data_IF_920603280748
#
_entry.id   IF_920603280748
#
_cell.length_a   1.000
_cell.length_b   1.000
_cell.length_c   1.000
_cell.angle_alpha   90.00
_cell.angle_beta   90.00
_cell.angle_gamma   90.00
#
_symmetry.space_group_name_H-M   'P 1'
#
loop_
_entity.id
_entity.type
_entity.pdbx_description
1 polymer ?
#
# COMPACT_ATOMS: atom_id res chain seq x y z
N UNK A 1 9.49 6.56 10.19
CA UNK A 1 8.17 7.45 9.84
C UNK A 1 7.62 7.73 11.16
N UNK A 2 7.71 8.73 11.93
CA UNK A 2 7.11 9.27 13.63
C UNK A 2 5.65 8.99 13.35
N UNK A 3 4.69 9.96 12.31
CA UNK A 3 3.59 9.84 12.79
C UNK A 3 3.01 8.71 12.16
N UNK A 4 3.24 7.58 11.03
CA UNK A 4 3.05 6.31 11.29
C UNK A 4 3.14 5.26 12.85
N UNK A 5 4.02 5.32 13.31
CA UNK A 5 4.54 4.93 14.56
C UNK A 5 3.65 5.46 15.63
N UNK A 6 3.28 6.61 15.98
CA UNK A 6 2.57 7.41 16.55
C UNK A 6 0.98 7.03 16.77
N UNK A 7 0.42 6.74 15.10
CA UNK A 7 -0.71 6.52 14.95
C UNK A 7 -1.03 4.81 15.37
N UNK A 8 -0.18 4.29 14.32
CA UNK A 8 -0.36 2.64 15.29
C UNK A 8 -0.28 2.24 17.08
N UNK A 9 0.47 3.28 17.29
CA UNK A 9 0.72 3.46 19.11
C UNK A 9 -0.71 4.01 19.67
N UNK A 10 -1.15 4.78 18.68
CA UNK A 10 -2.29 5.74 19.39
C UNK A 10 -3.86 4.23 18.69
N UNK A 11 -4.28 4.14 17.67
CA UNK A 11 -5.13 3.64 17.07
C UNK A 11 -5.20 1.92 16.78
N UNK A 12 -3.64 1.78 16.84
CA UNK A 12 -3.44 0.32 16.56
C UNK A 12 -3.87 -0.60 17.60
N UNK A 13 -4.12 -2.17 17.44
CA UNK A 13 -4.47 -2.73 18.28
C UNK A 13 -3.74 -4.01 17.91
N UNK A 14 -2.67 -4.73 18.95
CA UNK A 14 -2.37 -5.92 18.55
C UNK A 14 -3.38 -7.36 19.27
N UNK A 15 -3.44 -7.70 18.10
CA UNK A 15 -4.46 -9.20 18.06
C UNK A 15 -3.99 -10.26 18.37
N UNK A 16 -2.92 -10.36 17.72
CA UNK A 16 -1.53 -11.34 18.25
C UNK A 16 -0.24 -11.07 18.32
N UNK A 17 0.98 -11.58 18.59
CA UNK A 17 1.96 -11.08 18.31
C UNK A 17 2.39 -11.23 16.33
N UNK A 18 1.37 -11.64 15.41
CA UNK A 18 1.77 -11.32 14.49
C UNK A 18 0.67 -10.65 13.60
N UNK A 19 -0.26 -10.70 14.09
CA UNK A 19 -1.72 -9.48 13.43
C UNK A 19 -2.03 -8.26 14.18
N UNK A 20 -1.36 -7.31 13.68
CA UNK A 20 -1.74 -5.93 14.21
C UNK A 20 -3.06 -5.31 13.71
N UNK A 21 -3.76 -4.77 14.34
CA UNK A 21 -5.58 -4.06 13.96
C UNK A 21 -4.96 -2.57 13.45
N UNK A 22 -5.00 -2.19 12.21
CA UNK A 22 -4.97 -0.96 11.66
C UNK A 22 -5.76 -0.55 10.69
N UNK A 23 -7.23 -1.27 10.92
CA UNK A 23 -8.43 -0.78 9.91
C UNK A 23 -9.13 0.55 9.80
N UNK A 24 -8.55 0.94 11.42
CA UNK A 24 -9.43 2.43 11.45
C UNK A 24 -8.47 3.86 10.72
N UNK A 25 -7.64 3.10 9.97
CA UNK A 25 -6.45 4.43 9.46
C UNK A 25 -6.10 4.14 8.29
N UNK A 26 -6.08 2.85 8.01
CA UNK A 26 -5.01 1.68 6.63
C UNK A 26 -5.68 1.42 6.11
N UNK A 27 -6.98 0.47 6.33
CA UNK A 27 -7.82 0.21 5.66
C UNK A 27 -9.55 0.38 5.80
N UNK A 28 -10.43 0.15 6.37
CA UNK A 28 -11.87 0.75 7.31
C UNK A 28 -11.62 2.21 6.47
N UNK A 29 -10.71 2.53 7.38
CA UNK A 29 -11.56 3.99 7.76
C UNK A 29 -9.34 4.29 6.67
N UNK A 30 -9.28 5.54 5.98
CA UNK A 30 -8.41 5.44 5.51
C UNK A 30 -7.91 6.84 5.67
N UNK A 31 -6.51 7.42 6.18
CA UNK A 31 -6.61 8.81 6.46
C UNK A 31 -5.60 9.03 5.61
N UNK A 32 -6.43 10.13 4.79
CA UNK A 32 -5.71 10.53 3.17
C UNK A 32 -4.13 10.79 3.44
N UNK A 33 -4.53 11.80 4.70
CA UNK A 33 -3.14 13.12 5.16
C UNK A 33 -2.10 11.79 5.44
N UNK A 34 -1.93 10.79 5.88
CA UNK A 34 -1.77 9.83 6.56
C UNK A 34 -0.69 8.96 5.45
N UNK A 35 -1.36 8.77 4.15
CA UNK A 35 -1.12 8.15 3.48
C UNK A 35 -0.39 8.73 2.31
N UNK A 36 -0.84 10.35 2.54
CA UNK A 36 0.16 11.42 1.87
C UNK A 36 1.79 11.42 2.30
N UNK A 37 1.88 11.02 3.76
CA UNK A 37 3.02 11.27 4.29
C UNK A 37 3.97 9.75 4.09
N UNK A 38 3.39 8.70 4.31
CA UNK A 38 4.00 8.09 3.76
C UNK A 38 4.41 7.92 2.13
N UNK A 39 3.50 8.08 1.53
CA UNK A 39 3.96 8.42 0.06
C UNK A 39 5.08 9.17 0.52
N UNK A 40 5.19 10.46 0.89
CA UNK A 40 6.74 11.35 1.30
C UNK A 40 7.73 10.32 1.40
N UNK A 41 7.38 9.69 2.22
CA UNK A 41 8.72 8.97 3.10
C UNK A 41 8.78 8.08 2.05
N UNK A 42 8.08 7.28 1.18
CA UNK A 42 9.06 6.40 0.06
C UNK A 42 9.17 7.08 -1.11
N UNK A 43 8.88 8.11 -1.30
CA UNK A 43 9.65 9.25 -2.34
C UNK A 43 11.27 9.46 -1.81
N UNK A 44 11.05 9.85 -0.94
CA UNK A 44 12.41 10.22 0.14
C UNK A 44 12.99 9.24 -0.32
N UNK A 45 13.14 7.68 0.28
CA UNK A 45 14.05 7.02 0.39
C UNK A 45 14.29 6.34 -0.83
N UNK A 46 13.35 6.36 -2.11
CA UNK A 46 14.00 5.48 -3.69
C UNK A 46 13.93 6.70 -3.89
N UNK A 47 13.89 8.18 -4.32
CA UNK A 47 14.14 9.01 -4.96
C UNK A 47 15.28 8.82 -6.06
N UNK A 48 16.36 8.18 -5.48
CA UNK A 48 18.00 8.27 -5.96
C UNK A 48 17.77 6.29 -6.87
N UNK A 49 16.67 5.67 -6.90
CA UNK A 49 17.42 4.17 -7.01
C UNK A 49 16.19 3.77 -8.39
N UNK A 50 16.34 5.18 -9.51
CA UNK A 50 15.84 4.76 -10.59
C UNK A 50 14.62 4.08 -11.08
N UNK A 51 13.66 3.99 -9.48
CA UNK A 51 12.20 3.86 -10.18
C UNK A 51 11.57 4.78 -11.14
N UNK A 52 10.85 3.33 -11.88
CA UNK A 52 10.05 3.31 -12.81
C UNK A 52 8.58 2.94 -13.40
N UNK A 53 8.28 2.19 -11.95
CA UNK A 53 6.82 2.10 -12.08
C UNK A 53 6.71 1.13 -10.58
N UNK A 54 5.91 0.90 -10.13
CA UNK A 54 5.60 0.80 -8.76
C UNK A 54 4.49 0.08 -9.17
N UNK A 55 4.36 -1.00 -8.03
CA UNK A 55 3.41 -2.17 -7.75
C UNK A 55 2.75 -2.12 -6.74
N UNK A 56 1.64 -2.61 -6.50
CA UNK A 56 0.79 -3.06 -5.10
C UNK A 56 0.14 -4.33 -5.73
N UNK A 57 -0.45 -5.07 -4.37
CA UNK A 57 -1.28 -6.02 -4.52
C UNK A 57 -2.36 -5.84 -3.95
N UNK A 58 -3.74 -5.83 -4.63
CA UNK A 58 -4.49 -5.67 -3.96
C UNK A 58 -4.96 -5.91 -2.19
N UNK A 59 -5.54 -5.34 -1.51
CA UNK A 59 -5.90 -3.98 -1.59
C UNK A 59 -5.75 -2.80 -0.51
N UNK A 60 -5.07 -3.56 0.60
CA UNK A 60 -4.87 -2.26 1.74
C UNK A 60 -3.47 -1.08 1.38
N UNK A 61 -2.35 -1.77 0.23
CA UNK A 61 -1.72 -0.99 0.36
C UNK A 61 -2.06 -0.54 -0.94
N UNK A 62 -2.94 0.01 -1.88
CA UNK A 62 -3.41 0.71 -2.71
C UNK A 62 -3.57 2.43 -2.48
N UNK A 63 -3.99 2.65 -1.27
CA UNK A 63 -3.97 3.90 -0.83
C UNK A 63 -2.57 4.67 -0.71
N UNK A 64 -1.49 3.87 0.12
CA UNK A 64 -0.24 4.62 0.16
C UNK A 64 0.63 4.74 -1.03
N UNK A 65 0.04 3.56 -1.84
CA UNK A 65 1.03 3.27 -3.21
C UNK A 65 0.21 4.52 -4.39
N UNK A 66 -0.83 4.81 -4.25
CA UNK A 66 -1.22 6.37 -5.28
C UNK A 66 -0.99 7.29 -4.83
N UNK A 67 -0.49 7.47 -3.02
CA UNK A 67 0.06 9.01 -3.04
C UNK A 67 1.72 8.61 -3.20
N UNK A 68 2.25 7.81 -3.04
CA UNK A 68 3.62 7.71 -3.81
C UNK A 68 4.13 7.41 -5.13
N UNK A 69 2.98 6.97 -5.88
CA UNK A 69 3.11 7.22 -7.32
C UNK A 69 2.74 8.54 -7.73
N UNK A 70 1.56 9.12 -7.51
CA UNK A 70 1.84 10.52 -7.34
C UNK A 70 2.98 11.43 -7.29
N UNK A 71 3.54 11.56 -6.19
CA UNK A 71 4.43 12.10 -5.55
C UNK A 71 5.74 12.06 -6.61
N UNK A 72 5.84 11.02 -6.69
CA UNK A 72 7.19 10.47 -7.80
C UNK A 72 6.95 10.58 -9.47
N UNK A 73 5.60 10.81 -9.22
CA UNK A 73 5.01 11.08 -10.95
C UNK A 73 5.65 9.56 -11.75
N UNK A 74 5.35 8.10 -11.10
CA UNK A 74 5.54 7.20 -11.87
C UNK A 74 4.31 6.51 -11.78
N UNK A 75 3.98 6.10 -12.70
CA UNK A 75 2.90 4.75 -13.22
C UNK A 75 2.75 4.11 -12.20
N UNK A 76 1.42 3.36 -11.57
CA UNK A 76 1.27 2.12 -10.79
C UNK A 76 0.74 1.09 -11.13
N UNK A 77 0.85 0.07 -11.09
CA UNK A 77 0.09 -1.05 -11.23
C UNK A 77 -0.59 -1.95 -10.16
N UNK A 78 -1.87 -2.07 -10.06
CA UNK A 78 -2.11 -2.99 -8.87
C UNK A 78 -2.17 -4.63 -9.55
N UNK A 79 -2.20 -5.52 -8.48
CA UNK A 79 -2.06 -6.90 -9.10
C UNK A 79 -3.22 -7.22 -8.25
N UNK A 80 -4.15 -8.17 -9.03
CA UNK A 80 -5.41 -8.47 -8.63
C UNK A 80 -4.87 -9.79 -7.90
N UNK A 81 -5.85 -10.08 -6.48
CA UNK A 81 -6.12 -11.34 -6.29
C UNK A 81 -7.03 -12.23 -6.78
N UNK A 82 -7.90 -12.20 -7.90
CA UNK A 82 -8.51 -12.79 -8.88
C UNK A 82 -9.10 -11.97 -9.88
N UNK A 83 -8.93 -13.36 -11.19
CA UNK A 83 -8.75 -12.48 -12.54
C UNK A 83 -10.10 -11.68 -12.76
N UNK A 84 -9.94 -10.63 -13.84
CA UNK A 84 -10.74 -10.09 -13.76
C UNK A 84 -11.69 -10.50 -15.35
N UNK A 85 -13.07 -10.01 -15.59
CA UNK A 85 -13.95 -10.82 -16.87
C UNK A 85 -13.48 -10.01 -17.70
N UNK A 86 -12.98 -8.58 -17.01
CA UNK A 86 -12.72 -7.39 -18.25
C UNK A 86 -11.17 -7.31 -19.02
N UNK A 87 -10.49 -7.87 -18.36
CA UNK A 87 -8.87 -8.39 -18.66
C UNK A 87 -8.50 -9.25 -19.91
N UNK A 88 -8.37 -8.92 -21.20
CA UNK A 88 -8.16 -10.03 -22.46
C UNK A 88 -6.88 -9.67 -22.64
N UNK A 89 -6.24 -10.18 -23.03
CA UNK A 89 -4.79 -11.01 -23.41
C UNK A 89 -3.57 -11.54 -22.16
N UNK A 90 -2.41 -11.26 -22.12
CA UNK A 90 -1.56 -11.76 -21.74
C UNK A 90 -1.61 -10.85 -20.02
N UNK A 91 -1.39 -11.75 -19.28
CA UNK A 91 -1.81 -11.90 -17.78
C UNK A 91 -0.75 -12.93 -17.09
N UNK A 92 -0.69 -12.02 -16.07
CA UNK A 92 1.05 -12.64 -15.33
C UNK A 92 0.47 -13.46 -14.23
N UNK A 93 0.62 -14.18 -13.05
CA UNK A 93 -0.09 -14.65 -12.75
C UNK A 93 0.92 -15.74 -11.64
N UNK A 94 0.90 -15.51 -10.30
CA UNK A 94 1.46 -15.91 -9.02
C UNK A 94 0.83 -15.94 -8.02
N UNK A 95 0.64 -16.88 -6.95
CA UNK A 95 0.33 -17.78 -5.84
C UNK A 95 1.10 -16.80 -4.33
N UNK A 96 0.75 -16.62 -3.49
CA UNK A 96 0.52 -15.49 -2.25
C UNK A 96 -0.10 -15.96 -1.47
N UNK A 97 0.25 -16.34 -0.52
CA UNK A 97 0.09 -16.62 1.01
C UNK A 97 -0.51 -15.56 1.72
N UNK A 98 -1.70 -15.29 2.42
CA UNK A 98 -2.20 -14.15 2.87
C UNK A 98 -3.13 -14.83 4.29
N UNK A 99 -2.50 -13.52 5.13
CA UNK A 99 -2.90 -14.02 6.54
C UNK A 99 -4.71 -13.34 6.56
N UNK A 100 -5.27 -13.12 5.68
CA UNK A 100 -7.07 -12.08 5.97
C UNK A 100 -7.26 -12.93 4.94
#
# INVERSE_FOLDING_TARGET
MESLKERILQDGKALSETVLKVDSFLNHGVDAKLMYEIGSCFKEYYKKHGITKIFTIESSGIAPTVMTAMQMELPMVTLKKQSSKILNGNVYQTTVHSFT
#
